data_IF_353129290127
#
_entry.id   IF_353129290127
#
_cell.length_a   1.000
_cell.length_b   1.000
_cell.length_c   1.000
_cell.angle_alpha   90.00
_cell.angle_beta   90.00
_cell.angle_gamma   90.00
#
_symmetry.space_group_name_H-M   'P 1'
#
loop_
_entity.id
_entity.type
_entity.pdbx_description
1 polymer ?
#
# COMPACT_ATOMS: atom_id res chain seq x y z
N UNK A 1 -9.96 16.17 14.55
CA UNK A 1 -10.95 15.12 14.21
C UNK A 1 -10.90 14.61 12.98
N UNK A 2 -10.79 15.96 11.82
CA UNK A 2 -10.96 15.82 10.72
C UNK A 2 -9.81 14.87 10.03
N UNK A 3 -8.42 15.00 10.52
CA UNK A 3 -7.18 14.24 10.03
C UNK A 3 -7.35 13.03 10.25
N UNK A 4 -8.12 12.19 11.38
CA UNK A 4 -8.28 10.92 11.82
C UNK A 4 -9.21 10.48 10.56
N UNK A 5 -10.51 10.95 10.88
CA UNK A 5 -11.41 10.55 9.43
C UNK A 5 -10.78 10.29 8.33
N UNK A 6 -10.09 11.42 7.37
CA UNK A 6 -8.98 10.80 6.10
C UNK A 6 -8.46 9.86 6.22
N UNK A 7 -7.26 9.50 7.59
CA UNK A 7 -6.82 8.19 7.52
C UNK A 7 -7.46 7.35 7.57
N UNK A 8 -8.75 6.93 8.41
CA UNK A 8 -9.46 5.65 8.11
C UNK A 8 -9.90 5.61 6.97
N UNK A 9 -10.42 6.34 5.87
CA UNK A 9 -11.06 6.14 4.59
C UNK A 9 -9.88 5.95 3.97
N UNK A 10 -8.09 6.33 3.87
CA UNK A 10 -7.14 5.96 3.05
C UNK A 10 -6.56 4.42 3.33
N UNK A 11 -7.20 4.45 5.05
CA UNK A 11 -6.67 2.90 5.15
C UNK A 11 -7.32 2.11 5.20
N UNK A 12 -8.92 2.21 5.03
CA UNK A 12 -9.72 1.21 4.02
C UNK A 12 -9.52 1.08 2.67
N UNK A 13 -9.49 2.05 2.26
CA UNK A 13 -8.91 2.03 0.24
C UNK A 13 -7.86 1.23 0.51
N UNK A 14 -6.98 1.44 1.11
CA UNK A 14 -5.33 0.84 0.96
C UNK A 14 -5.54 -0.80 1.39
N UNK A 15 -6.12 -0.79 2.21
CA UNK A 15 -6.47 -2.24 2.57
C UNK A 15 -7.39 -3.35 1.61
N UNK A 16 -8.44 -2.42 0.96
CA UNK A 16 -9.29 -3.23 0.19
C UNK A 16 -8.70 -3.36 -1.30
N UNK A 17 -8.04 -2.49 -1.67
CA UNK A 17 -6.51 -2.55 -3.16
C UNK A 17 -6.01 -3.81 -2.11
N UNK A 18 -5.41 -3.76 -1.50
CA UNK A 18 -4.35 -4.45 -1.23
C UNK A 18 -4.80 -6.21 -1.07
N UNK A 19 -6.06 -6.25 -0.52
CA UNK A 19 -6.48 -7.45 -0.56
C UNK A 19 -7.39 -8.22 -1.58
N UNK A 20 -8.00 -6.95 -2.72
CA UNK A 20 -7.66 -7.41 -4.40
C UNK A 20 -6.70 -7.43 -5.02
N UNK A 21 -5.49 -7.21 -4.60
CA UNK A 21 -4.34 -7.72 -5.30
C UNK A 21 -3.99 -9.15 -4.91
N UNK A 22 -4.16 -9.32 -3.90
CA UNK A 22 -3.90 -9.99 -2.41
C UNK A 22 -4.73 -11.75 -3.97
N UNK A 23 -6.02 -11.56 -3.85
CA UNK A 23 -7.26 -12.06 -4.02
C UNK A 23 -7.25 -12.84 -6.09
N UNK A 24 -6.37 -11.09 -6.52
CA UNK A 24 -5.95 -11.44 -8.01
C UNK A 24 -4.84 -11.94 -8.44
N UNK A 25 -4.22 -12.29 -7.33
CA UNK A 25 -2.59 -12.84 -8.41
C UNK A 25 -2.99 -14.16 -8.71
N UNK A 26 -1.93 -14.64 -10.07
CA UNK A 26 -1.45 -13.48 -10.68
C UNK A 26 -2.41 -13.59 -12.19
N UNK A 27 -3.27 -14.24 -12.31
CA UNK A 27 -4.22 -14.72 -13.80
C UNK A 27 -4.85 -13.64 -13.73
N UNK A 28 -5.99 -12.91 -13.42
CA UNK A 28 -6.60 -12.49 -13.22
C UNK A 28 -7.20 -11.58 -14.24
N UNK A 29 -7.88 -11.71 -14.93
CA UNK A 29 -8.17 -11.06 -16.79
C UNK A 29 -8.30 -9.17 -16.29
N UNK A 30 -8.60 -8.85 -14.80
CA UNK A 30 -8.54 -7.66 -14.63
C UNK A 30 -7.60 -7.10 -14.14
N UNK A 31 -6.23 -7.79 -13.48
CA UNK A 31 -5.14 -7.23 -13.87
C UNK A 31 -4.30 -7.09 -15.57
N UNK A 32 -4.64 -8.04 -16.29
CA UNK A 32 -4.38 -7.37 -17.61
C UNK A 32 -4.27 -6.46 -18.56
N UNK A 33 -5.42 -5.58 -17.75
CA UNK A 33 -5.61 -4.11 -18.47
C UNK A 33 -5.56 -2.82 -17.99
N UNK A 34 -4.48 -3.40 -16.73
CA UNK A 34 -4.44 -2.40 -15.74
C UNK A 34 -2.65 -2.07 -15.12
N UNK A 35 -2.00 -2.84 -16.33
CA UNK A 35 -0.06 -3.00 -16.07
C UNK A 35 0.21 -3.81 -15.02
N UNK A 36 -0.77 -4.79 -14.42
CA UNK A 36 -0.28 -5.33 -13.20
C UNK A 36 0.50 -6.64 -13.48
N UNK A 37 0.41 -7.79 -14.58
CA UNK A 37 0.59 -8.34 -14.59
C UNK A 37 2.65 -8.52 -14.54
N UNK A 38 3.10 -7.52 -15.59
CA UNK A 38 4.50 -7.82 -14.79
C UNK A 38 4.90 -7.11 -13.71
N UNK A 39 4.27 -6.45 -13.19
CA UNK A 39 4.39 -5.72 -11.40
C UNK A 39 4.02 -7.27 -10.35
N UNK A 40 3.45 -8.16 -10.51
CA UNK A 40 2.96 -8.71 -10.19
C UNK A 40 3.99 -10.01 -10.06
N UNK A 41 3.96 -10.63 -11.06
CA UNK A 41 5.20 -11.71 -11.25
C UNK A 41 6.99 -11.64 -11.11
N UNK A 42 6.83 -10.10 -11.54
CA UNK A 42 7.99 -9.28 -10.97
C UNK A 42 8.54 -10.06 -9.63
N UNK A 43 10.11 -10.60 -9.68
CA UNK A 43 10.98 -10.59 -8.61
C UNK A 43 10.46 -9.65 -7.11
N UNK A 44 9.70 -8.64 -7.54
CA UNK A 44 9.54 -7.70 -6.24
C UNK A 44 8.58 -7.54 -5.81
N UNK A 45 7.68 -8.58 -6.41
CA UNK A 45 6.21 -8.29 -5.88
C UNK A 45 6.12 -8.88 -4.25
N UNK A 46 7.34 -9.76 -4.13
CA UNK A 46 7.78 -10.29 -2.62
C UNK A 46 8.76 -9.85 -2.19
N UNK A 47 8.79 -9.67 -0.96
CA UNK A 47 9.50 -9.02 -0.04
C UNK A 47 10.13 -9.50 1.38
N UNK A 48 10.96 -10.37 1.66
CA UNK A 48 11.64 -11.20 2.29
C UNK A 48 11.00 -12.38 2.65
N UNK A 49 10.49 -12.63 0.97
CA UNK A 49 9.42 -14.07 0.83
C UNK A 49 8.16 -14.09 0.61
N UNK A 50 7.96 -12.79 1.56
CA UNK A 50 6.02 -12.50 1.87
C UNK A 50 5.36 -11.62 0.56
N UNK A 51 4.75 -12.08 0.09
CA UNK A 51 3.57 -11.22 -1.36
C UNK A 51 3.71 -9.83 -0.44
N UNK A 52 3.68 -8.31 -1.09
CA UNK A 52 3.80 -6.65 -0.71
C UNK A 52 2.28 -7.25 -0.69
N UNK A 53 1.75 -7.54 -1.26
CA UNK A 53 0.05 -7.70 -1.34
C UNK A 53 -0.09 -7.66 0.45
N UNK A 54 0.54 -9.00 1.20
CA UNK A 54 -0.21 -9.64 2.24
C UNK A 54 0.39 -7.69 3.41
N UNK A 55 1.59 -7.76 2.79
CA UNK A 55 2.14 -6.76 3.76
C UNK A 55 1.15 -5.58 3.76
N UNK A 56 0.97 -5.03 2.91
CA UNK A 56 0.27 -3.72 2.61
C UNK A 56 -1.44 -4.24 3.76
N UNK A 57 -2.01 -5.06 3.25
CA UNK A 57 -2.90 -5.88 4.18
C UNK A 57 -2.81 -5.74 5.67
N UNK A 58 -1.80 -5.75 6.42
CA UNK A 58 -1.40 -5.76 7.92
C UNK A 58 -1.06 -4.05 7.89
N UNK A 59 -0.32 -3.50 6.74
CA UNK A 59 0.01 -2.26 7.31
C UNK A 59 -1.25 -1.45 7.17
N UNK A 60 -2.16 -1.64 6.61
CA UNK A 60 -3.44 -0.93 6.59
C UNK A 60 -4.54 -1.29 7.56
N UNK A 61 -4.66 -2.74 8.61
CA UNK A 61 -5.13 -2.96 9.31
C UNK A 61 -4.61 -2.28 10.63
N UNK A 62 -2.94 -2.33 10.47
CA UNK A 62 -2.38 -1.69 12.32
C UNK A 62 -2.78 -0.11 12.41
N UNK A 63 -2.33 0.65 10.49
CA UNK A 63 -2.72 1.66 10.89
C UNK A 63 -4.16 2.29 10.90
N UNK A 64 -5.63 1.55 10.59
CA UNK A 64 -6.69 1.76 10.75
C UNK A 64 -7.11 1.34 12.51
N UNK A 65 -6.55 0.51 13.43
CA UNK A 65 -6.52 -0.13 14.26
C UNK A 65 -5.69 1.04 15.33
N UNK A 66 -4.87 1.42 14.93
CA UNK A 66 -3.99 2.16 15.83
C UNK A 66 -4.65 3.87 15.40
N UNK A 67 -4.85 4.32 14.57
CA UNK A 67 -5.90 5.01 14.15
C UNK A 67 -7.10 5.43 15.03
N UNK A 68 -7.83 4.31 15.43
CA UNK A 68 -9.01 4.07 16.10
C UNK A 68 -8.37 4.22 17.65
N UNK A 69 -7.11 3.64 18.18
CA UNK A 69 -6.74 3.39 19.53
C UNK A 69 -6.15 4.63 19.95
N UNK A 70 -6.36 5.92 19.37
CA UNK A 70 -5.39 6.97 19.39
C UNK A 70 -3.78 7.11 19.58
N UNK A 71 -3.48 6.13 19.36
CA UNK A 71 -1.92 5.72 19.43
C UNK A 71 -0.64 6.35 18.40
N UNK A 72 -1.03 8.03 18.29
CA UNK A 72 -0.21 8.69 17.22
C UNK A 72 1.17 8.64 17.50
N UNK A 73 1.83 8.07 18.53
CA UNK A 73 3.42 8.14 18.29
C UNK A 73 3.85 6.58 17.48
N UNK A 74 2.87 6.01 17.73
CA UNK A 74 3.33 4.41 16.53
C UNK A 74 2.77 4.63 15.87
N UNK A 75 1.71 5.82 15.03
CA UNK A 75 0.95 5.48 14.01
C UNK A 75 2.29 6.56 13.26
N UNK A 76 2.45 7.66 13.64
CA UNK A 76 3.80 8.24 12.98
C UNK A 76 4.73 7.35 12.67
N UNK A 77 5.57 6.41 13.61
CA UNK A 77 6.46 5.76 13.11
C UNK A 77 6.21 4.56 11.73
N UNK A 78 4.62 3.92 12.59
CA UNK A 78 4.67 3.14 11.35
C UNK A 78 4.31 4.01 9.62
N UNK A 79 3.62 4.82 9.55
CA UNK A 79 3.20 5.63 8.65
C UNK A 79 4.89 5.97 7.95
N UNK A 80 5.78 6.53 8.35
CA UNK A 80 6.67 6.79 7.75
C UNK A 80 7.69 5.52 7.37
N UNK A 81 7.71 4.70 8.12
CA UNK A 81 8.09 3.44 7.60
C UNK A 81 6.76 2.52 6.11
N UNK A 82 6.17 2.91 6.39
CA UNK A 82 4.99 2.29 4.94
C UNK A 82 5.64 3.42 3.76
N UNK A 83 5.70 5.12 4.25
CA UNK A 83 5.78 5.35 2.91
C UNK A 83 7.46 5.56 2.17
N UNK A 84 8.00 5.06 3.32
CA UNK A 84 9.53 5.12 3.06
C UNK A 84 9.69 3.66 1.58
N UNK A 85 8.98 2.65 1.98
CA UNK A 85 8.67 1.17 1.91
C UNK A 85 7.50 1.55 0.43
N UNK A 86 6.76 2.20 0.50
CA UNK A 86 6.00 2.36 -0.88
C UNK A 86 6.66 3.33 -1.91
N UNK A 87 7.36 4.37 -1.47
CA UNK A 87 8.50 5.16 -2.15
C UNK A 87 9.37 4.34 -3.13
N UNK A 88 9.94 3.29 -2.39
CA UNK A 88 10.83 2.10 -2.88
C UNK A 88 9.95 1.66 -3.56
N UNK A 89 9.09 0.89 -4.03
CA UNK A 89 8.14 0.11 -4.58
C UNK A 89 7.62 0.92 -5.96
N UNK A 90 7.26 2.34 -5.88
CA UNK A 90 7.08 3.10 -6.85
C UNK A 90 8.50 3.31 -7.84
N UNK A 91 9.73 3.31 -6.97
CA UNK A 91 11.06 3.39 -7.96
C UNK A 91 11.12 2.00 -8.22
N UNK A 92 10.74 0.96 -8.14
CA UNK A 92 10.73 -0.41 -8.55
C UNK A 92 9.74 -0.29 -9.90
N UNK A 93 8.75 0.10 -9.67
CA UNK A 93 7.67 -0.13 -11.11
C UNK A 93 8.15 1.14 -11.88
N UNK A 94 8.65 2.34 -11.47
CA UNK A 94 8.88 3.41 -12.75
C UNK A 94 10.15 2.73 -13.18
N UNK A 95 11.42 2.08 -12.31
CA UNK A 95 12.77 1.98 -12.93
C UNK A 95 12.85 0.78 -13.36
N UNK A 96 12.80 -0.21 -12.86
CA UNK A 96 13.36 -1.41 -12.98
C UNK A 96 12.63 -2.22 -13.28
N UNK A 97 11.26 -2.39 -13.04
CA UNK A 97 10.15 -3.05 -14.40
C UNK A 97 9.61 -2.52 -15.26
N UNK A 98 9.40 -1.04 -15.28
CA UNK A 98 8.77 -0.38 -16.48
C UNK A 98 7.95 -0.63 -16.62
N UNK A 99 6.56 -0.78 -15.93
CA UNK A 99 5.20 -1.05 -16.25
C UNK A 99 4.73 -0.72 -14.96
N UNK A 100 3.07 0.66 -14.86
CA UNK A 100 2.71 1.04 -14.01
C UNK A 100 1.34 0.17 -13.38
N UNK A 101 1.25 -0.25 -12.19
CA UNK A 101 0.22 -0.96 -11.69
C UNK A 101 -0.63 -0.25 -11.08
N UNK A 102 -2.10 0.58 -11.70
CA UNK A 102 -2.48 1.44 -11.05
C UNK A 102 -2.99 1.17 -9.55
N UNK A 103 -3.54 -0.12 -9.28
CA UNK A 103 -4.13 -0.44 -8.56
C UNK A 103 -2.67 -0.32 -7.31
N UNK A 104 -1.42 -0.74 -7.50
CA UNK A 104 -0.21 -0.84 -6.67
C UNK A 104 0.10 0.89 -6.18
N UNK A 105 -0.44 1.67 -7.05
CA UNK A 105 0.00 3.09 -7.52
C UNK A 105 -0.92 3.82 -6.34
N UNK A 106 -2.24 3.28 -6.16
CA UNK A 106 -3.31 3.25 -5.23
C UNK A 106 -3.09 3.34 -3.80
N UNK A 107 -2.58 2.15 -3.73
CA UNK A 107 -1.71 1.47 -2.10
C UNK A 107 -1.00 2.64 -1.97
N UNK A 108 0.30 2.78 -2.93
CA UNK A 108 1.28 3.57 -2.25
C UNK A 108 1.30 4.61 -2.00
N UNK A 109 0.42 5.31 -2.69
CA UNK A 109 -0.14 6.92 -2.70
C UNK A 109 -1.00 6.78 -1.78
N UNK A 110 -1.46 6.32 -0.85
CA UNK A 110 -2.62 5.95 0.39
C UNK A 110 -1.59 5.71 1.29
N UNK A 111 -0.30 5.67 1.23
CA UNK A 111 0.33 5.25 2.60
C UNK A 111 1.26 5.98 2.62
N UNK A 112 1.51 6.99 1.60
CA UNK A 112 2.25 8.54 1.72
C UNK A 112 1.62 9.48 1.98
N UNK A 113 0.27 9.45 1.49
CA UNK A 113 -0.07 10.50 2.36
C UNK A 113 -1.18 10.26 3.62
N UNK A 114 -1.24 9.02 3.92
CA UNK A 114 -1.15 8.53 5.52
C UNK A 114 -0.34 9.56 6.17
N UNK A 115 1.14 8.78 5.82
CA UNK A 115 2.27 9.43 6.44
C UNK A 115 2.77 11.07 6.13
N UNK A 116 1.83 11.83 5.39
CA UNK A 116 2.02 13.20 5.53
C UNK A 116 1.03 14.09 6.34
N UNK A 117 -0.33 13.45 6.58
CA UNK A 117 -1.28 13.84 7.17
C UNK A 117 -0.90 13.62 8.66
N UNK A 118 0.00 12.72 9.02
CA UNK A 118 0.35 12.41 10.46
C UNK A 118 1.28 13.18 11.02
N UNK A 119 2.17 14.27 10.10
CA UNK A 119 3.49 15.03 9.97
C UNK A 119 2.97 16.32 9.87
N UNK A 120 1.72 16.93 9.24
CA UNK A 120 0.95 18.14 9.68
C UNK A 120 0.39 18.12 10.70
#
# INVERSE_FOLDING_TARGET
MRKKIFILILSLIGLSFSLFLYLSRPDSAICSFSGCTSVLSSKFSKTFGIDNSILGIFYFLLVGVLTFLNQEKFLKILSLIGSIFASYLIFIMFFVVKEICYYCLIVDFSAIIISYLNYL
#
